data_IF_650715890198
#
_entry.id   IF_650715890198
#
_cell.length_a   1.000
_cell.length_b   1.000
_cell.length_c   1.000
_cell.angle_alpha   90.00
_cell.angle_beta   90.00
_cell.angle_gamma   90.00
#
_symmetry.space_group_name_H-M   'P 1'
#
loop_
_entity.id
_entity.type
_entity.pdbx_description
1 polymer ?
#
# COMPACT_ATOMS: atom_id res chain seq x y z
N UNK A 1 15.77 5.21 23.68
CA UNK A 1 16.76 5.77 23.29
C UNK A 1 18.13 5.06 22.74
N UNK A 2 18.68 4.02 23.51
CA UNK A 2 19.92 3.37 23.43
C UNK A 2 19.11 2.27 22.63
N UNK A 3 18.15 1.81 22.49
CA UNK A 3 17.57 0.48 21.67
C UNK A 3 17.31 0.50 20.13
N UNK A 4 17.09 2.08 20.00
CA UNK A 4 16.73 2.75 18.48
C UNK A 4 17.83 3.13 17.78
N UNK A 5 19.59 3.14 18.43
CA UNK A 5 20.45 3.24 18.03
C UNK A 5 21.02 1.85 17.33
N UNK A 6 21.06 0.86 18.36
CA UNK A 6 21.23 -0.37 18.00
C UNK A 6 20.84 -0.80 16.89
N UNK A 7 18.91 -0.65 16.74
CA UNK A 7 18.57 -1.36 15.68
C UNK A 7 19.07 -0.94 14.08
N UNK A 8 19.21 0.68 14.36
CA UNK A 8 19.91 0.56 13.23
C UNK A 8 21.32 1.06 12.87
N UNK A 9 22.02 0.30 14.00
CA UNK A 9 23.21 0.07 14.13
C UNK A 9 23.42 -1.61 13.17
N UNK A 10 22.85 -2.48 13.83
CA UNK A 10 22.44 -4.30 13.20
C UNK A 10 22.00 -4.13 11.78
N UNK A 11 20.87 -3.02 11.48
CA UNK A 11 20.48 -3.23 10.24
C UNK A 11 22.00 -2.50 9.57
N UNK A 12 22.71 -1.45 9.34
CA UNK A 12 23.84 -1.34 8.67
C UNK A 12 24.63 -2.15 8.55
N UNK A 13 25.09 -2.62 9.50
CA UNK A 13 25.85 -3.80 10.06
C UNK A 13 25.56 -5.48 9.19
N UNK A 14 24.14 -5.53 8.93
CA UNK A 14 23.49 -6.63 8.35
C UNK A 14 24.23 -6.29 6.74
N UNK A 15 23.57 -5.12 6.70
CA UNK A 15 24.31 -4.40 4.63
C UNK A 15 25.45 -4.96 4.67
N UNK A 16 26.15 -3.93 5.60
CA UNK A 16 27.44 -4.30 5.02
C UNK A 16 27.89 -5.90 5.41
N UNK A 17 27.55 -7.06 5.98
CA UNK A 17 27.98 -8.39 5.49
C UNK A 17 26.97 -9.04 4.05
N UNK A 18 26.04 -8.50 3.45
CA UNK A 18 25.23 -8.50 2.58
C UNK A 18 26.09 -7.58 1.48
N UNK A 19 26.71 -6.80 1.33
CA UNK A 19 26.88 -6.01 0.31
C UNK A 19 28.68 -6.38 0.23
N UNK A 20 30.02 -6.34 1.18
CA UNK A 20 30.98 -6.44 0.94
C UNK A 20 31.78 -7.62 1.45
N UNK A 21 30.79 -9.16 0.68
CA UNK A 21 31.02 -10.31 0.79
C UNK A 21 32.37 -10.82 -0.01
N UNK A 22 32.35 -10.02 -0.93
CA UNK A 22 34.45 -9.85 -1.88
C UNK A 22 35.03 -9.20 -1.33
N UNK A 23 35.15 -8.52 -0.36
CA UNK A 23 36.31 -7.96 0.71
C UNK A 23 36.98 -8.95 1.77
N UNK A 24 38.10 -9.27 1.49
CA UNK A 24 38.57 -10.37 1.90
C UNK A 24 38.76 -10.54 3.59
N UNK A 25 37.84 -10.29 4.27
CA UNK A 25 38.02 -10.57 5.39
C UNK A 25 36.47 -11.22 6.27
N UNK A 26 35.77 -11.81 5.24
CA UNK A 26 34.80 -12.27 5.64
C UNK A 26 35.00 -12.83 7.15
N UNK A 27 36.05 -13.56 7.28
CA UNK A 27 36.57 -14.09 9.04
C UNK A 27 36.60 -13.22 9.65
N UNK A 28 37.06 -12.06 9.78
CA UNK A 28 37.09 -10.94 10.47
C UNK A 28 35.65 -9.96 10.88
N UNK A 29 34.85 -10.22 9.81
CA UNK A 29 33.46 -9.45 9.95
C UNK A 29 32.93 -10.42 10.51
N UNK A 30 32.89 -11.63 10.48
CA UNK A 30 32.11 -12.59 11.05
C UNK A 30 32.74 -12.44 12.55
N UNK A 31 33.92 -12.43 12.88
CA UNK A 31 34.50 -12.81 14.53
C UNK A 31 34.39 -11.62 15.00
N UNK A 32 33.65 -10.01 14.69
CA UNK A 32 33.34 -9.13 14.73
C UNK A 32 32.37 -8.61 15.27
N UNK A 33 30.58 -9.49 14.73
CA UNK A 33 29.73 -9.40 14.52
C UNK A 33 29.48 -10.83 15.81
N UNK A 34 29.98 -11.88 15.80
CA UNK A 34 30.19 -12.73 17.22
C UNK A 34 30.08 -11.74 17.97
N UNK A 35 31.30 -11.08 17.96
CA UNK A 35 32.01 -10.81 19.38
C UNK A 35 31.09 -9.83 19.81
N UNK A 36 30.21 -9.18 19.23
CA UNK A 36 29.14 -8.11 19.41
C UNK A 36 27.55 -8.64 19.81
N UNK A 37 27.37 -10.05 18.98
CA UNK A 37 26.48 -11.08 19.76
C UNK A 37 26.76 -11.52 21.32
N UNK A 38 28.54 -11.98 21.37
CA UNK A 38 28.63 -12.30 22.44
C UNK A 38 28.88 -11.50 23.62
N UNK A 39 28.88 -10.10 22.75
CA UNK A 39 28.60 -8.81 24.43
C UNK A 39 27.54 -8.74 24.36
N UNK A 40 26.43 -9.56 23.45
CA UNK A 40 25.06 -9.10 24.13
C UNK A 40 24.85 -10.23 25.14
N UNK A 41 25.79 -11.47 24.66
CA UNK A 41 25.00 -12.85 25.67
C UNK A 41 25.51 -12.37 27.19
N UNK A 42 26.55 -11.69 27.15
CA UNK A 42 27.73 -11.28 28.52
C UNK A 42 26.83 -9.95 29.02
N UNK A 43 26.37 -9.51 28.30
CA UNK A 43 25.51 -8.53 29.53
C UNK A 43 24.03 -8.86 30.15
N UNK A 44 23.91 -10.34 29.57
CA UNK A 44 23.08 -11.14 30.07
C UNK A 44 22.85 -12.48 30.90
N UNK A 45 24.45 -12.63 31.30
CA UNK A 45 24.51 -13.78 32.20
C UNK A 45 26.07 -13.72 32.60
N UNK A 46 26.36 -13.94 33.80
CA UNK A 46 27.79 -14.04 33.81
C UNK A 46 28.09 -15.88 34.07
N UNK A 47 29.01 -15.91 33.10
CA UNK A 47 29.30 -17.55 33.43
C UNK A 47 29.25 -18.54 32.28
N UNK A 48 30.53 -18.87 31.85
CA UNK A 48 31.20 -20.21 31.01
C UNK A 48 30.58 -21.15 31.15
N UNK A 49 30.38 -21.72 29.71
CA UNK A 49 31.25 -22.82 28.82
C UNK A 49 30.77 -23.64 27.76
N UNK A 50 31.89 -24.15 27.23
CA UNK A 50 32.68 -24.57 25.94
C UNK A 50 31.63 -25.60 24.86
N UNK A 51 32.37 -25.67 23.81
CA UNK A 51 32.28 -26.70 22.78
C UNK A 51 31.06 -27.31 22.54
N UNK A 52 30.22 -28.10 23.20
CA UNK A 52 28.60 -28.80 22.43
C UNK A 52 27.84 -27.61 21.53
N UNK A 53 28.56 -26.30 21.59
CA UNK A 53 27.39 -24.95 20.70
C UNK A 53 27.42 -24.96 19.38
N UNK A 54 28.17 -26.30 18.40
CA UNK A 54 28.54 -26.27 17.10
C UNK A 54 27.10 -26.51 16.43
N UNK A 55 26.88 -27.63 16.85
CA UNK A 55 25.75 -28.01 16.32
C UNK A 55 24.81 -27.51 16.49
N UNK A 56 24.16 -27.19 17.75
CA UNK A 56 23.11 -26.39 18.34
C UNK A 56 23.20 -24.73 17.65
N UNK A 57 24.57 -24.34 16.74
CA UNK A 57 24.61 -23.09 16.11
C UNK A 57 23.97 -23.15 14.48
N UNK A 58 24.31 -24.46 13.85
CA UNK A 58 23.65 -24.55 12.74
C UNK A 58 21.90 -24.66 13.02
N UNK A 59 21.54 -25.08 13.69
CA UNK A 59 20.40 -24.91 14.13
C UNK A 59 19.80 -23.93 14.51
N UNK A 60 20.30 -22.84 14.64
CA UNK A 60 20.03 -21.59 15.39
C UNK A 60 20.21 -20.66 14.58
N UNK A 61 21.39 -21.06 13.48
CA UNK A 61 21.78 -20.19 12.11
C UNK A 61 20.76 -20.55 11.38
N UNK A 62 20.28 -21.85 11.01
CA UNK A 62 19.22 -21.95 10.51
C UNK A 62 18.16 -20.98 10.95
N UNK A 63 17.68 -21.56 12.14
CA UNK A 63 16.44 -20.45 12.68
C UNK A 63 16.71 -18.83 12.68
N UNK A 64 18.21 -18.18 12.71
CA UNK A 64 18.34 -17.23 12.39
C UNK A 64 18.08 -16.70 11.31
N UNK A 65 18.33 -17.72 10.09
CA UNK A 65 17.67 -17.09 8.63
C UNK A 65 16.24 -17.50 8.53
N UNK A 66 15.70 -18.59 9.04
CA UNK A 66 14.00 -18.31 9.06
C UNK A 66 13.61 -17.27 9.34
N UNK A 67 14.32 -16.31 10.74
CA UNK A 67 13.96 -15.49 11.25
C UNK A 67 14.52 -14.07 10.52
N UNK A 68 15.66 -14.33 10.37
CA UNK A 68 16.04 -13.05 8.85
C UNK A 68 14.85 -13.28 7.58
N UNK A 69 14.53 -14.33 7.57
CA UNK A 69 13.05 -14.50 6.34
C UNK A 69 12.27 -13.75 6.51
N UNK A 70 11.54 -14.27 7.85
CA UNK A 70 10.77 -13.78 8.56
C UNK A 70 10.60 -12.41 9.05
N UNK A 71 11.64 -12.20 9.04
CA UNK A 71 11.53 -10.25 8.93
C UNK A 71 12.00 -9.78 7.86
N UNK A 72 12.66 -10.28 6.92
CA UNK A 72 12.39 -9.91 5.68
C UNK A 72 11.09 -9.70 5.32
N UNK A 73 9.97 -11.02 5.51
CA UNK A 73 8.62 -10.98 5.38
C UNK A 73 7.97 -9.61 5.96
N UNK A 74 8.20 -9.27 6.98
CA UNK A 74 8.06 -8.29 8.13
C UNK A 74 8.33 -6.30 7.55
N UNK A 75 9.88 -7.05 6.72
CA UNK A 75 10.40 -5.77 7.08
C UNK A 75 10.74 -5.11 5.24
N UNK A 76 9.68 -5.62 4.81
CA UNK A 76 9.30 -4.81 3.22
C UNK A 76 9.31 -3.33 3.75
N UNK A 77 9.32 -2.69 4.62
CA UNK A 77 8.69 -1.26 4.54
C UNK A 77 10.78 -0.20 4.87
N UNK A 78 11.52 -1.22 5.41
CA UNK A 78 12.34 -0.21 5.44
C UNK A 78 13.63 -0.24 4.42
N UNK A 79 13.42 -0.86 3.56
CA UNK A 79 13.71 -0.65 2.10
C UNK A 79 13.43 1.21 1.68
N UNK A 80 12.26 2.09 1.89
CA UNK A 80 11.92 3.05 1.86
C UNK A 80 13.00 3.92 2.08
N UNK A 81 13.48 3.83 3.53
CA UNK A 81 14.43 4.47 4.17
C UNK A 81 15.93 4.78 3.70
N UNK A 82 16.37 2.95 3.40
CA UNK A 82 17.39 2.54 2.63
C UNK A 82 17.33 3.37 1.29
N UNK A 83 16.47 3.25 0.58
CA UNK A 83 16.02 3.92 -0.64
C UNK A 83 16.50 4.95 -1.02
N UNK A 84 15.52 6.13 -0.06
CA UNK A 84 15.30 7.40 0.16
C UNK A 84 17.13 7.77 0.42
N UNK A 85 17.84 7.37 1.24
CA UNK A 85 18.90 7.85 1.52
C UNK A 85 19.98 7.86 0.67
N UNK A 86 19.87 7.23 -0.68
CA UNK A 86 20.40 7.66 -1.92
C UNK A 86 21.47 7.27 -1.50
N UNK A 87 22.00 6.19 -1.52
CA UNK A 87 23.66 5.83 -0.71
C UNK A 87 24.46 4.97 -2.20
N UNK A 88 25.26 5.55 -2.67
CA UNK A 88 25.97 5.21 -4.00
C UNK A 88 26.88 3.72 -4.26
N UNK A 89 26.96 3.10 -2.96
CA UNK A 89 27.60 2.16 -3.00
C UNK A 89 26.41 0.79 -3.02
N UNK A 90 25.73 1.03 -2.64
CA UNK A 90 24.55 -0.06 -3.06
C UNK A 90 23.89 0.39 -4.14
N UNK A 91 24.33 1.19 -4.70
CA UNK A 91 23.87 0.64 -6.92
C UNK A 91 24.71 -0.13 -7.46
N UNK A 92 25.61 -0.62 -7.07
CA UNK A 92 26.72 -1.25 -7.75
C UNK A 92 26.58 -2.21 -7.56
N UNK A 93 25.86 -2.45 -6.12
CA UNK A 93 26.14 -3.87 -5.80
C UNK A 93 24.64 -4.51 -5.92
N UNK A 94 23.65 -3.93 -5.94
CA UNK A 94 22.13 -4.11 -6.55
C UNK A 94 22.32 -4.50 -7.87
N UNK A 95 23.07 -4.07 -8.74
CA UNK A 95 23.05 -4.33 -10.25
C UNK A 95 23.94 -5.69 -10.43
N UNK A 96 24.71 -6.03 -9.66
CA UNK A 96 25.38 -7.26 -9.10
C UNK A 96 24.82 -8.58 -9.15
N UNK A 97 23.91 -8.01 -7.97
CA UNK A 97 23.01 -9.31 -7.39
C UNK A 97 21.63 -9.58 -7.87
N UNK A 98 20.99 -8.81 -8.70
CA UNK A 98 20.03 -8.72 -9.64
C UNK A 98 19.71 -9.60 -10.53
N UNK A 99 21.32 -9.92 -11.04
CA UNK A 99 21.27 -11.34 -12.11
C UNK A 99 21.59 -12.71 -11.32
N UNK A 100 21.32 -12.73 -10.09
CA UNK A 100 21.39 -14.16 -9.42
C UNK A 100 19.98 -14.29 -9.03
N UNK A 101 19.69 -15.79 -9.83
CA UNK A 101 18.38 -16.27 -9.45
C UNK A 101 17.72 -16.95 -8.24
N UNK A 102 17.21 -16.20 -7.24
CA UNK A 102 16.63 -16.71 -5.69
C UNK A 102 16.34 -15.49 -5.14
N UNK A 103 16.64 -14.69 -5.04
CA UNK A 103 16.50 -13.20 -4.14
C UNK A 103 15.54 -11.90 -4.65
N UNK A 104 13.77 -12.71 -4.19
CA UNK A 104 13.06 -12.05 -4.06
C UNK A 104 13.04 -10.63 -3.54
N UNK A 105 13.69 -10.40 -2.20
CA UNK A 105 13.46 -9.20 -1.53
C UNK A 105 14.34 -8.02 -2.89
N UNK A 106 15.45 -8.70 -3.26
CA UNK A 106 16.45 -7.63 -4.10
C UNK A 106 15.98 -7.37 -5.70
N UNK A 107 15.23 -8.50 -5.70
CA UNK A 107 14.00 -8.03 -7.36
C UNK A 107 13.14 -6.82 -6.79
N UNK A 108 12.35 -6.77 -5.65
CA UNK A 108 11.99 -5.50 -5.33
C UNK A 108 12.24 -4.45 -5.04
N UNK A 109 13.35 -4.19 -4.16
CA UNK A 109 14.55 -3.06 -4.18
C UNK A 109 14.94 -2.96 -5.48
N UNK A 110 15.45 -3.88 -6.70
CA UNK A 110 15.63 -3.05 -7.58
C UNK A 110 14.73 -2.46 -8.35
N UNK A 111 12.98 -3.09 -8.36
CA UNK A 111 12.52 -2.50 -9.16
C UNK A 111 11.91 -1.16 -8.52
N UNK A 112 11.75 -1.10 -6.95
CA UNK A 112 11.82 0.27 -6.30
C UNK A 112 12.70 1.18 -6.72
N UNK A 113 13.84 1.20 -6.86
CA UNK A 113 15.42 2.08 -7.30
C UNK A 113 15.03 1.97 -8.53
N UNK A 114 14.50 1.60 -9.37
CA UNK A 114 14.30 2.07 -10.96
C UNK A 114 12.74 2.76 -11.28
N UNK A 115 11.86 2.22 -10.59
CA UNK A 115 11.15 3.27 -10.44
C UNK A 115 11.60 5.13 -9.64
N UNK A 116 12.73 4.80 -9.08
CA UNK A 116 12.39 6.32 -7.86
C UNK A 116 13.64 7.04 -8.63
N UNK A 117 14.34 6.18 -9.65
CA UNK A 117 16.03 7.00 -10.27
C UNK A 117 15.33 8.08 -11.43
N UNK A 118 15.80 9.63 -10.95
CA UNK A 118 15.83 10.37 -11.40
C UNK A 118 16.42 10.75 -12.78
N UNK A 119 17.49 9.55 -13.18
CA UNK A 119 18.11 9.75 -14.43
C UNK A 119 17.16 9.08 -15.20
N UNK A 120 15.83 8.35 -15.18
CA UNK A 120 14.87 7.95 -16.28
C UNK A 120 13.80 8.29 -16.43
N UNK A 121 13.78 10.04 -15.92
CA UNK A 121 12.63 10.88 -16.23
C UNK A 121 12.82 11.16 -18.05
N UNK A 122 14.02 10.89 -18.26
CA UNK A 122 14.16 11.28 -19.87
C UNK A 122 14.16 10.36 -21.00
N UNK A 123 13.57 8.89 -20.37
CA UNK A 123 13.30 8.43 -21.23
C UNK A 123 11.81 8.15 -21.88
N UNK A 124 11.90 8.03 -23.51
CA UNK A 124 10.67 8.24 -24.06
C UNK A 124 9.81 7.19 -23.53
N UNK A 125 8.58 8.05 -23.17
CA UNK A 125 6.90 7.29 -23.12
C UNK A 125 6.66 5.83 -23.30
N UNK A 126 6.07 5.48 -22.44
CA UNK A 126 5.59 4.29 -22.28
C UNK A 126 4.34 4.31 -22.94
N UNK A 127 4.12 4.17 -24.26
CA UNK A 127 2.63 4.29 -24.68
C UNK A 127 2.37 2.98 -25.56
N UNK A 128 1.55 2.63 -24.98
CA UNK A 128 0.68 1.40 -26.10
C UNK A 128 0.79 1.67 -26.98
N UNK A 129 0.99 1.13 -28.20
CA UNK A 129 1.20 1.24 -29.94
C UNK A 129 -0.39 1.56 -29.86
N UNK A 130 -0.82 2.54 -30.70
CA UNK A 130 -2.41 2.73 -31.22
C UNK A 130 -2.99 1.11 -31.65
N UNK A 131 -2.25 -0.07 -32.44
CA UNK A 131 -2.00 -0.70 -33.04
C UNK A 131 -2.48 -1.94 -31.84
N UNK A 132 -2.11 -1.94 -30.87
CA UNK A 132 -2.52 -2.95 -29.33
C UNK A 132 -3.71 -2.60 -28.52
N UNK A 133 -4.28 -1.43 -29.51
CA UNK A 133 -5.38 -0.64 -28.11
C UNK A 133 -6.52 -1.45 -29.24
N UNK A 134 -6.79 -1.14 -30.12
CA UNK A 134 -7.87 -1.15 -31.13
C UNK A 134 -8.58 -2.76 -31.51
N UNK A 135 -7.69 -4.12 -30.63
CA UNK A 135 -7.62 -5.03 -30.24
C UNK A 135 -8.59 -5.49 -28.97
N UNK A 136 -8.82 -4.56 -28.06
CA UNK A 136 -9.50 -3.99 -27.03
C UNK A 136 -11.47 -4.35 -26.61
N UNK A 137 -11.37 -5.61 -25.79
CA UNK A 137 -12.79 -5.46 -25.78
C UNK A 137 -12.89 -5.24 -24.41
N UNK A 138 -13.46 -3.99 -23.89
CA UNK A 138 -13.60 -3.60 -22.49
C UNK A 138 -15.03 -4.35 -21.96
N UNK A 139 -14.75 -5.03 -21.01
CA UNK A 139 -15.81 -5.11 -20.24
C UNK A 139 -15.85 -4.69 -18.74
N UNK A 140 -17.19 -4.07 -18.33
CA UNK A 140 -17.16 -3.46 -16.97
C UNK A 140 -17.24 -4.81 -15.61
N UNK A 141 -16.35 -4.09 -14.85
CA UNK A 141 -16.22 -4.44 -13.64
C UNK A 141 -17.50 -4.00 -12.53
N UNK A 142 -17.92 -4.60 -11.91
CA UNK A 142 -19.42 -4.05 -11.05
C UNK A 142 -18.68 -3.33 -9.72
N UNK A 143 -19.48 -2.10 -10.07
CA UNK A 143 -18.65 -1.71 -8.67
C UNK A 143 -17.92 -1.04 -8.92
N UNK A 144 -16.74 -0.90 -9.70
CA UNK A 144 -15.41 -0.38 -10.21
C UNK A 144 -15.49 0.88 -11.39
N UNK A 145 -15.15 1.53 -11.30
CA UNK A 145 -15.02 2.38 -12.65
C UNK A 145 -13.76 1.81 -13.47
N UNK A 146 -13.38 1.13 -13.06
CA UNK A 146 -12.04 0.24 -14.13
C UNK A 146 -12.57 -0.89 -14.79
N UNK A 147 -12.16 -1.03 -15.89
CA UNK A 147 -12.65 -1.83 -16.74
C UNK A 147 -11.69 -3.68 -17.15
N UNK A 148 -12.13 -4.17 -16.89
CA UNK A 148 -11.00 -5.45 -17.55
C UNK A 148 -11.70 -5.68 -19.08
N UNK A 149 -10.47 -5.96 -20.26
CA UNK A 149 -9.78 -5.73 -21.44
C UNK A 149 -8.81 -7.12 -21.76
N UNK A 150 -9.63 -8.02 -22.46
CA UNK A 150 -8.65 -9.30 -23.16
C UNK A 150 -8.22 -8.41 -24.83
N UNK A 151 -6.95 -8.89 -24.95
CA UNK A 151 -6.80 -8.79 -26.29
C UNK A 151 -7.58 -10.07 -27.47
N UNK A 152 -7.89 -9.60 -28.93
CA UNK A 152 -8.09 -10.33 -29.52
C UNK A 152 -7.65 -11.31 -29.86
N UNK A 153 -6.33 -11.71 -30.30
CA UNK A 153 -6.00 -12.99 -30.45
C UNK A 153 -5.24 -13.71 -28.80
N UNK A 154 -6.64 -13.59 -28.22
CA UNK A 154 -6.46 -14.61 -26.90
C UNK A 154 -5.12 -13.80 -25.90
N UNK A 155 -4.47 -12.74 -26.32
CA UNK A 155 -3.54 -11.94 -25.39
C UNK A 155 -3.66 -12.07 -23.64
N UNK A 156 -2.53 -11.49 -23.08
CA UNK A 156 -2.89 -11.89 -21.89
C UNK A 156 -4.26 -10.17 -21.62
N UNK A 157 -4.58 -10.17 -20.19
CA UNK A 157 -5.57 -9.51 -19.64
C UNK A 157 -5.41 -8.22 -19.45
N UNK A 158 -5.74 -6.87 -19.67
CA UNK A 158 -5.38 -5.96 -18.77
C UNK A 158 -6.45 -4.96 -18.08
N UNK A 159 -6.59 -4.45 -17.30
CA UNK A 159 -7.35 -3.27 -16.58
C UNK A 159 -6.91 -2.24 -17.31
N UNK A 160 -8.15 -1.81 -17.71
CA UNK A 160 -8.91 -0.47 -18.06
C UNK A 160 -8.73 0.94 -17.28
N UNK A 161 -8.16 1.49 -17.17
CA UNK A 161 -9.02 3.22 -16.03
C UNK A 161 -8.56 4.13 -16.48
N UNK A 162 -9.92 4.72 -17.25
CA UNK A 162 -10.22 6.37 -17.81
C UNK A 162 -9.85 7.35 -16.35
N UNK A 163 -9.06 8.41 -16.82
CA UNK A 163 -8.73 9.16 -16.16
C UNK A 163 -9.12 10.56 -16.66
N UNK A 164 -9.72 11.66 -15.94
CA UNK A 164 -10.17 12.68 -16.47
C UNK A 164 -9.55 13.64 -16.00
N UNK A 165 -8.89 15.54 -16.77
CA UNK A 165 -7.98 15.74 -15.81
C UNK A 165 -9.28 17.26 -15.75
N UNK A 166 -9.62 17.34 -14.23
CA UNK A 166 -10.08 18.38 -13.47
C UNK A 166 -10.18 19.54 -14.65
N UNK A 167 -11.23 20.24 -14.70
CA UNK A 167 -11.65 21.50 -15.41
C UNK A 167 -10.50 22.44 -14.69
N UNK A 168 -10.26 22.34 -13.50
CA UNK A 168 -9.61 23.60 -12.86
C UNK A 168 -8.13 22.93 -12.50
N UNK A 169 -7.52 22.15 -12.88
CA UNK A 169 -6.58 21.48 -13.13
C UNK A 169 -5.41 22.28 -14.52
N UNK A 170 -4.17 22.58 -14.84
CA UNK A 170 -3.24 22.58 -15.75
C UNK A 170 -2.96 21.55 -16.06
N UNK A 171 -3.86 21.25 -17.41
CA UNK A 171 -3.33 20.01 -18.24
C UNK A 171 -2.18 19.49 -18.32
N UNK A 172 -0.91 20.58 -18.66
CA UNK A 172 0.23 19.96 -18.55
C UNK A 172 0.86 19.81 -17.20
N UNK A 173 0.24 19.96 -16.16
CA UNK A 173 0.95 19.87 -15.01
C UNK A 173 -0.16 18.24 -14.74
N UNK A 174 -1.25 18.15 -15.39
CA UNK A 174 -2.11 16.59 -15.15
C UNK A 174 -1.04 15.07 -15.53
N UNK A 175 -0.87 16.03 -17.10
CA UNK A 175 -0.60 15.01 -18.16
C UNK A 175 1.31 14.68 -17.61
N UNK A 176 1.68 15.48 -16.72
CA UNK A 176 3.17 15.39 -16.33
C UNK A 176 3.15 14.32 -15.14
N UNK A 177 2.31 14.77 -14.33
CA UNK A 177 1.90 13.89 -12.85
C UNK A 177 1.65 12.56 -13.37
N UNK A 178 0.55 12.05 -14.65
CA UNK A 178 0.30 10.59 -15.02
C UNK A 178 1.60 10.23 -15.55
N UNK A 179 1.81 10.82 -16.24
CA UNK A 179 2.71 10.13 -17.01
C UNK A 179 4.43 9.83 -15.82
N UNK A 180 4.87 10.18 -14.97
CA UNK A 180 5.32 10.32 -13.92
C UNK A 180 5.03 9.02 -13.13
N UNK A 181 3.53 8.84 -12.83
CA UNK A 181 3.18 7.73 -12.09
C UNK A 181 3.09 6.43 -13.05
N UNK A 182 2.39 6.37 -14.39
CA UNK A 182 2.74 5.15 -14.78
C UNK A 182 3.97 5.14 -15.36
N UNK A 183 5.74 5.68 -15.26
CA UNK A 183 6.49 5.01 -15.08
C UNK A 183 6.95 4.49 -14.22
N UNK A 184 6.31 4.90 -13.06
CA UNK A 184 7.04 4.42 -11.29
C UNK A 184 6.24 3.19 -11.38
N UNK A 185 4.31 3.10 -11.49
CA UNK A 185 4.20 2.15 -11.95
C UNK A 185 4.76 1.03 -13.26
N UNK A 186 5.89 1.26 -14.06
CA UNK A 186 5.87 -0.04 -15.15
C UNK A 186 6.92 -0.76 -14.69
N UNK A 187 7.59 -0.33 -13.14
CA UNK A 187 8.42 -1.14 -12.63
C UNK A 187 8.11 -1.86 -11.41
N UNK A 188 6.29 -1.37 -11.24
CA UNK A 188 5.90 -2.18 -9.75
C UNK A 188 5.97 -3.54 -9.76
N UNK A 189 6.17 -4.31 -9.15
CA UNK A 189 5.95 -5.36 -8.85
C UNK A 189 4.60 -6.12 -8.20
N UNK A 190 3.70 -6.36 -9.05
CA UNK A 190 2.73 -6.29 -8.58
C UNK A 190 1.51 -6.94 -6.96
N UNK A 191 2.92 -8.50 -6.81
CA UNK A 191 2.38 -8.73 -5.67
C UNK A 191 3.33 -8.75 -4.38
N UNK A 192 4.55 -7.81 -4.61
CA UNK A 192 4.47 -7.41 -3.49
C UNK A 192 4.14 -5.71 -2.84
N UNK A 193 3.56 -5.23 -4.05
CA UNK A 193 3.26 -3.78 -3.87
C UNK A 193 1.72 -3.41 -3.46
N UNK A 194 1.16 -4.60 -4.18
CA UNK A 194 -0.35 -4.36 -4.84
C UNK A 194 -0.71 -3.57 -5.62
N UNK A 195 -0.13 -3.44 -6.56
CA UNK A 195 -0.01 -1.88 -7.65
C UNK A 195 -0.09 -2.87 -8.85
N UNK A 196 -0.87 -2.63 -9.53
CA UNK A 196 -0.41 -3.37 -10.99
C UNK A 196 0.56 -2.85 -11.83
N UNK A 197 1.33 -3.51 -12.77
CA UNK A 197 2.03 -3.34 -13.58
C UNK A 197 1.66 -1.84 -14.83
N UNK A 198 1.84 -1.08 -14.63
CA UNK A 198 1.57 0.10 -15.69
C UNK A 198 2.37 -0.36 -17.07
N UNK A 199 1.66 -0.42 -18.35
CA UNK A 199 1.94 -0.92 -19.36
C UNK A 199 1.80 0.23 -20.21
N UNK A 200 1.02 1.53 -20.04
CA UNK A 200 1.20 2.60 -20.31
C UNK A 200 -0.10 3.19 -21.14
N UNK A 201 -0.26 3.84 -21.75
CA UNK A 201 -1.86 4.63 -21.79
C UNK A 201 -2.19 4.51 -23.16
N UNK A 202 -3.25 4.06 -23.57
CA UNK A 202 -3.94 3.76 -25.08
C UNK A 202 -4.93 4.80 -25.70
N UNK A 203 -4.97 6.12 -25.27
CA UNK A 203 -5.57 7.17 -25.27
C UNK A 203 -4.33 8.06 -24.38
N UNK A 204 -4.71 9.52 -24.56
CA UNK A 204 -3.90 10.24 -24.10
C UNK A 204 -4.96 10.91 -22.37
N UNK A 205 -5.62 10.08 -21.97
CA UNK A 205 -6.42 9.68 -20.49
C UNK A 205 -6.44 8.36 -20.22
N UNK A 206 -6.08 7.01 -20.71
CA UNK A 206 -6.22 5.83 -19.84
C UNK A 206 -5.29 4.75 -19.34
N UNK A 207 -5.20 5.11 -18.10
CA UNK A 207 -3.92 3.74 -17.67
C UNK A 207 -4.86 2.17 -18.42
N UNK A 208 -3.65 1.85 -18.87
CA UNK A 208 -4.18 -0.06 -19.17
C UNK A 208 -2.71 -0.82 -18.37
N UNK A 209 -3.00 -1.64 -17.27
CA UNK A 209 -2.52 -2.52 -16.14
C UNK A 209 -2.28 -3.48 -16.72
N UNK A 210 -1.26 -4.22 -16.72
CA UNK A 210 -1.23 -5.62 -16.90
C UNK A 210 -1.67 -6.47 -15.94
N UNK A 211 -2.62 -7.34 -15.82
CA UNK A 211 -2.61 -8.72 -15.24
C UNK A 211 -1.92 -9.58 -14.92
N UNK A 212 -1.70 -9.62 -13.41
CA UNK A 212 -0.76 -10.83 -13.45
C UNK A 212 -0.65 -11.77 -13.86
N UNK A 213 0.25 -13.25 -14.30
CA UNK A 213 -0.14 -14.22 -15.07
C UNK A 213 -0.41 -15.14 -13.94
N UNK A 214 -1.53 -15.76 -14.61
CA UNK A 214 -2.25 -16.77 -13.48
C UNK A 214 -3.78 -16.69 -12.64
N UNK A 215 -3.69 -15.57 -12.57
CA UNK A 215 -5.00 -14.61 -12.08
C UNK A 215 -5.77 -13.53 -12.99
N UNK A 216 -7.26 -13.75 -12.63
CA UNK A 216 -8.13 -13.37 -13.73
C UNK A 216 -9.51 -13.29 -13.00
N UNK A 217 -10.89 -12.94 -13.74
CA UNK A 217 -11.86 -12.70 -12.58
C UNK A 217 -11.86 -11.62 -11.96
N UNK A 218 -11.56 -10.46 -12.41
CA UNK A 218 -11.46 -9.14 -11.70
C UNK A 218 -12.84 -8.25 -10.77
N UNK A 219 -12.71 -8.71 -9.44
CA UNK A 219 -13.84 -8.09 -9.07
C UNK A 219 -13.65 -6.86 -7.66
N UNK A 220 -14.64 -5.93 -7.83
CA UNK A 220 -13.75 -4.88 -6.81
C UNK A 220 -13.99 -5.17 -5.57
N UNK A 221 -13.29 -4.82 -4.71
CA UNK A 221 -13.60 -4.97 -2.95
C UNK A 221 -15.33 -4.60 -2.59
N UNK A 222 -15.50 -3.82 -3.38
CA UNK A 222 -17.04 -3.10 -2.63
C UNK A 222 -18.22 -4.41 -3.25
N UNK A 223 -17.69 -4.90 -4.57
CA UNK A 223 -18.61 -5.70 -4.90
C UNK A 223 -18.59 -6.98 -4.36
N UNK A 224 -17.52 -7.58 -3.29
CA UNK A 224 -17.46 -8.73 -2.91
C UNK A 224 -18.06 -8.63 -1.32
N UNK A 225 -17.90 -7.49 -1.05
CA UNK A 225 -18.65 -6.46 0.39
C UNK A 225 -20.23 -7.15 0.34
N UNK A 226 -20.70 -6.38 -0.84
CA UNK A 226 -21.98 -5.98 -1.09
C UNK A 226 -22.65 -7.49 -1.47
N UNK A 227 -22.00 -8.60 -1.91
CA UNK A 227 -22.01 -9.93 -1.86
C UNK A 227 -22.09 -10.83 -0.78
N UNK A 228 -21.21 -10.08 0.21
CA UNK A 228 -21.12 -10.70 1.67
C UNK A 228 -20.34 -12.31 1.20
N UNK A 229 -19.24 -12.46 -0.03
CA UNK A 229 -18.76 -13.14 0.18
C UNK A 229 -18.25 -14.09 1.20
N UNK A 230 -18.98 -15.32 1.76
CA UNK A 230 -18.73 -16.14 2.39
C UNK A 230 -17.45 -17.08 2.49
N UNK A 231 -16.46 -17.34 1.13
CA UNK A 231 -15.35 -18.01 0.93
C UNK A 231 -14.12 -17.54 1.61
N UNK A 232 -14.31 -16.04 2.33
CA UNK A 232 -13.03 -15.50 2.61
C UNK A 232 -12.97 -15.73 4.41
N UNK A 233 -12.12 -16.71 4.39
CA UNK A 233 -11.50 -16.85 6.29
C UNK A 233 -11.29 -15.42 6.66
N UNK A 234 -11.71 -15.36 8.00
CA UNK A 234 -10.65 -14.59 8.97
C UNK A 234 -9.25 -14.10 8.40
N UNK A 235 -8.85 -15.11 8.19
CA UNK A 235 -7.43 -14.56 8.30
C UNK A 235 -7.09 -14.31 6.60
N UNK A 236 -7.80 -14.64 5.83
CA UNK A 236 -7.57 -13.97 4.33
C UNK A 236 -7.76 -12.14 4.59
N UNK A 237 -9.18 -12.12 5.18
CA UNK A 237 -9.57 -10.66 5.77
C UNK A 237 -8.19 -9.51 6.52
N UNK A 238 -7.17 -10.63 7.05
CA UNK A 238 -5.95 -9.93 7.53
C UNK A 238 -5.08 -9.60 6.27
N UNK A 239 -4.87 -10.48 5.41
CA UNK A 239 -4.11 -10.54 4.33
C UNK A 239 -4.59 -9.56 3.39
N UNK A 240 -5.96 -9.34 2.86
CA UNK A 240 -6.54 -8.46 2.23
C UNK A 240 -6.14 -6.84 3.11
N UNK A 241 -6.01 -7.02 4.30
CA UNK A 241 -5.91 -5.66 4.91
C UNK A 241 -4.91 -5.27 4.41
N UNK A 242 -3.88 -5.78 5.04
CA UNK A 242 -2.26 -5.69 4.61
C UNK A 242 -1.64 -5.54 3.15
N UNK A 243 -2.00 -6.51 2.46
CA UNK A 243 -2.22 -5.72 0.59
C UNK A 243 -2.59 -4.21 0.68
N UNK A 244 -3.54 -4.16 0.87
CA UNK A 244 -4.12 -2.73 0.66
C UNK A 244 -3.24 -1.63 1.70
N UNK A 245 -3.21 -1.73 2.57
CA UNK A 245 -2.02 -0.93 3.69
C UNK A 245 -0.86 -0.56 2.72
N UNK A 246 0.10 -1.67 1.87
CA UNK A 246 0.98 -2.45 1.77
C UNK A 246 1.06 -1.39 0.42
N UNK A 247 0.19 -1.37 -0.50
CA UNK A 247 -0.17 -0.63 -1.45
C UNK A 247 -0.23 1.07 -1.80
N UNK A 248 -1.26 1.09 -0.91
CA UNK A 248 -1.18 3.10 0.23
C UNK A 248 0.38 3.27 0.57
N UNK A 249 0.86 2.48 1.46
CA UNK A 249 2.99 3.36 1.83
C UNK A 249 3.58 3.02 0.35
N UNK A 250 3.08 2.03 -0.59
CA UNK A 250 3.75 2.20 -2.31
C UNK A 250 3.64 3.54 -2.86
N UNK A 251 2.18 3.90 -2.83
CA UNK A 251 2.00 5.26 -3.54
C UNK A 251 2.99 6.30 -3.20
N UNK A 252 2.85 6.17 -1.52
CA UNK A 252 3.94 7.59 -0.62
C UNK A 252 4.63 7.31 -0.67
N UNK A 253 5.31 6.56 -0.90
CA UNK A 253 6.85 5.89 -1.10
C UNK A 253 7.12 6.54 -2.47
N UNK A 254 6.30 6.73 -3.76
CA UNK A 254 6.71 7.27 -4.75
C UNK A 254 6.56 8.44 -4.90
N UNK A 255 6.32 9.19 -3.88
CA UNK A 255 5.86 10.48 -3.91
C UNK A 255 4.62 11.11 -4.17
N UNK A 256 3.64 10.23 -4.01
CA UNK A 256 2.23 10.47 -4.67
C UNK A 256 1.08 10.40 -3.04
N UNK A 257 0.59 11.41 -3.65
CA UNK A 257 -0.79 10.89 -3.02
C UNK A 257 -1.75 10.30 -3.70
N UNK A 258 -2.74 8.91 -3.54
CA UNK A 258 -3.69 8.60 -4.23
C UNK A 258 -5.25 9.19 -4.02
N UNK A 259 -5.59 9.58 -3.23
CA UNK A 259 -6.75 10.79 -2.96
C UNK A 259 -8.20 10.13 -3.81
N UNK A 260 -8.32 9.26 -3.13
CA UNK A 260 -9.22 7.96 -3.94
C UNK A 260 -9.23 6.41 -3.48
N UNK A 261 -8.65 6.08 -2.49
CA UNK A 261 -8.65 4.99 -1.52
C UNK A 261 -10.04 4.76 -1.35
N UNK A 262 -11.04 3.65 -1.84
CA UNK A 262 -11.96 2.99 -1.85
C UNK A 262 -12.50 1.95 -2.22
N UNK A 263 -13.22 1.50 -1.46
CA UNK A 263 -13.67 -0.35 -2.18
C UNK A 263 -13.93 -0.46 -3.61
N UNK A 264 -14.28 0.38 -4.45
CA UNK A 264 -14.68 0.47 -5.69
C UNK A 264 -13.40 0.73 -7.02
N UNK A 265 -12.25 1.18 -5.92
CA UNK A 265 -10.86 1.18 -6.42
C UNK A 265 -10.24 -0.11 -6.18
N UNK A 266 -10.12 -0.55 -5.04
CA UNK A 266 -9.48 -2.11 -5.36
C UNK A 266 -9.97 -3.29 -5.84
N UNK A 267 -9.63 -4.18 -6.67
CA UNK A 267 -9.65 -5.43 -7.21
C UNK A 267 -9.04 -6.06 -6.90
N UNK A 268 -9.91 -7.19 -6.39
CA UNK A 268 -9.79 -8.51 -6.35
C UNK A 268 -9.10 -9.43 -7.28
N UNK A 269 -8.44 -9.97 -7.50
CA UNK A 269 -8.19 -10.78 -8.70
C UNK A 269 -7.76 -12.30 -8.11
N UNK A 270 -8.68 -12.94 -8.27
CA UNK A 270 -8.17 -15.00 -8.54
C UNK A 270 -7.48 -15.84 -8.54
N UNK A 271 -6.61 -16.03 -8.14
CA UNK A 271 -5.31 -16.99 -8.96
C UNK A 271 -6.55 -18.46 -9.49
N UNK A 272 -6.19 -19.14 -10.77
CA UNK A 272 -7.10 -20.13 -11.29
C UNK A 272 -6.79 -22.00 -9.99
N UNK A 273 -5.86 -21.27 -9.13
CA UNK A 273 -6.19 -22.53 -8.30
C UNK A 273 -7.22 -22.47 -6.99
N UNK A 274 -7.76 -21.34 -7.17
CA UNK A 274 -8.97 -21.04 -6.15
C UNK A 274 -8.63 -20.76 -4.71
N UNK A 275 -7.21 -20.12 -5.02
CA UNK A 275 -6.59 -19.57 -3.46
C UNK A 275 -7.05 -18.19 -3.06
N UNK A 276 -6.75 -17.70 -2.13
CA UNK A 276 -7.12 -16.58 -1.84
C UNK A 276 -6.91 -15.35 -2.34
N UNK A 277 -7.60 -14.66 -2.94
CA UNK A 277 -7.26 -13.34 -4.15
C UNK A 277 -6.43 -12.65 -3.86
N UNK A 278 -5.69 -11.77 -4.75
CA UNK A 278 -5.32 -10.91 -4.17
C UNK A 278 -5.58 -9.40 -4.35
N UNK A 279 -5.18 -8.42 -3.65
CA UNK A 279 -5.72 -7.40 -3.60
C UNK A 279 -4.70 -6.11 -4.40
N UNK A 280 -5.54 -5.11 -5.45
CA UNK A 280 -4.70 -4.17 -6.39
C UNK A 280 -5.26 -2.97 -6.12
N UNK A 281 -4.63 -1.94 -5.78
CA UNK A 281 -4.85 -0.81 -5.21
C UNK A 281 -4.92 0.19 -7.41
N UNK A 282 -6.08 0.58 -7.57
CA UNK A 282 -6.41 1.02 -8.81
C UNK A 282 -6.78 2.53 -8.50
N UNK A 283 -7.22 3.35 -9.81
CA UNK A 283 -7.86 4.44 -9.60
C UNK A 283 -7.40 5.83 -9.22
N UNK A 284 -5.92 5.39 -10.20
CA UNK A 284 -5.18 7.10 -9.52
C UNK A 284 -5.28 8.14 -10.38
N UNK A 285 -6.50 8.36 -11.39
CA UNK A 285 -7.44 9.31 -11.73
C UNK A 285 -7.17 10.75 -10.85
N UNK A 286 -7.05 10.87 -9.29
CA UNK A 286 -6.98 12.44 -9.11
C UNK A 286 -5.37 12.40 -7.95
N UNK A 287 -4.47 10.83 -8.74
CA UNK A 287 -3.45 10.92 -8.10
C UNK A 287 -2.46 12.38 -8.61
N UNK A 288 -2.12 12.83 -7.68
CA UNK A 288 -1.17 14.16 -7.63
C UNK A 288 0.33 13.66 -6.98
N UNK A 289 1.83 14.33 -7.29
CA UNK A 289 2.42 14.64 -7.15
C UNK A 289 2.52 15.19 -5.08
N UNK A 290 3.11 14.89 -3.97
CA UNK A 290 2.65 15.02 -2.90
C UNK A 290 3.42 16.84 -3.10
N UNK A 291 4.17 16.93 -3.63
CA UNK A 291 4.51 18.85 -3.01
C UNK A 291 3.90 19.36 -4.18
N UNK A 292 2.76 18.89 -5.16
CA UNK A 292 1.76 19.63 -6.03
C UNK A 292 0.78 20.25 -5.32
N UNK A 293 0.46 21.24 -6.30
CA UNK A 293 -1.07 22.16 -6.03
C UNK A 293 -2.21 21.85 -5.99
N UNK A 294 -2.72 21.29 -4.66
CA UNK A 294 -4.00 20.97 -4.60
C UNK A 294 -5.49 21.84 -4.77
N UNK A 295 -5.80 21.12 -5.88
CA UNK A 295 -6.77 21.72 -6.50
C UNK A 295 -8.31 22.64 -5.96
N UNK A 296 -7.98 21.58 -4.94
CA UNK A 296 -9.07 22.10 -3.96
C UNK A 296 -10.72 21.52 -4.32
N UNK A 297 -10.39 20.98 -5.49
CA UNK A 297 -11.99 20.52 -5.88
C UNK A 297 -12.65 19.45 -5.47
N UNK A 298 -14.00 19.69 -4.94
CA UNK A 298 -14.60 18.59 -4.03
C UNK A 298 -16.15 18.58 -4.61
N UNK A 299 -16.99 17.51 -4.30
CA UNK A 299 -18.04 16.91 -4.76
C UNK A 299 -19.35 16.72 -3.63
N UNK A 300 -20.61 16.42 -3.99
CA UNK A 300 -21.49 16.56 -2.92
C UNK A 300 -21.93 15.30 -2.82
N UNK A 301 -21.26 14.02 -3.54
CA UNK A 301 -21.09 12.64 -3.61
C UNK A 301 -21.02 11.59 -2.43
N UNK A 302 -22.15 11.74 -1.51
CA UNK A 302 -22.15 10.77 -0.48
C UNK A 302 -21.03 10.06 0.20
N UNK A 303 -21.62 8.92 -1.20
CA UNK A 303 -20.74 7.57 -1.09
C UNK A 303 -19.57 7.66 -1.71
N UNK A 304 -18.89 8.78 -2.24
CA UNK A 304 -17.50 9.14 -2.11
C UNK A 304 -17.09 10.03 -0.39
N UNK A 305 -17.55 10.78 -0.26
CA UNK A 305 -17.43 11.50 0.66
C UNK A 305 -16.92 10.86 2.17
N UNK A 306 -17.81 9.78 1.94
CA UNK A 306 -17.58 8.92 3.78
C UNK A 306 -15.87 8.46 3.53
N UNK A 307 -15.52 8.36 2.56
CA UNK A 307 -13.89 7.91 2.32
C UNK A 307 -13.32 9.02 2.84
N UNK A 308 -13.69 10.12 2.57
CA UNK A 308 -12.49 11.50 2.42
C UNK A 308 -12.62 12.16 4.06
N UNK A 309 -11.48 12.76 4.84
CA UNK A 309 -11.57 13.19 6.13
C UNK A 309 -12.36 14.42 6.09
N UNK A 310 -13.20 14.70 6.92
CA UNK A 310 -13.89 15.92 7.17
C UNK A 310 -13.71 17.19 6.53
N UNK A 311 -12.21 17.34 6.85
CA UNK A 311 -11.83 18.88 6.06
C UNK A 311 -11.90 18.97 4.69
N UNK A 312 -11.85 17.60 3.81
CA UNK A 312 -11.83 17.67 2.61
C UNK A 312 -13.17 16.82 1.55
N UNK A 313 -13.95 17.26 2.41
CA UNK A 313 -15.62 17.14 2.16
C UNK A 313 -16.73 18.08 1.67
N UNK A 314 -17.21 17.93 0.71
CA UNK A 314 -18.30 19.10 0.66
C UNK A 314 -17.61 19.34 -1.44
N UNK A 315 -17.87 20.73 -1.65
CA UNK A 315 -17.69 21.49 -2.47
C UNK A 315 -16.85 22.13 -2.94
N UNK A 316 -16.18 22.58 -1.99
CA UNK A 316 -15.16 23.78 -1.42
C UNK A 316 -14.15 23.14 -0.16
N UNK A 317 -13.54 21.89 -0.34
CA UNK A 317 -12.48 21.58 0.81
C UNK A 317 -11.87 22.51 1.21
N UNK A 318 -11.61 22.69 2.91
CA UNK A 318 -11.02 23.51 2.99
C UNK A 318 -9.23 23.81 3.70
N UNK A 319 -8.84 22.14 3.60
CA UNK A 319 -7.45 22.26 3.47
C UNK A 319 -6.74 21.73 2.61
N UNK A 320 -5.39 21.80 1.90
CA UNK A 320 -4.53 21.18 0.66
C UNK A 320 -4.02 19.68 1.39
N UNK A 321 -4.14 19.15 -0.10
CA UNK A 321 -4.62 17.51 0.14
C UNK A 321 -2.76 16.74 0.97
N UNK A 322 -3.13 16.53 1.91
CA UNK A 322 -1.39 15.57 2.61
C UNK A 322 -1.81 14.37 2.06
N UNK A 323 -0.41 13.19 2.63
CA UNK A 323 -0.84 11.98 2.54
C UNK A 323 -1.95 11.37 3.79
N UNK A 324 -1.66 11.72 5.08
CA UNK A 324 -2.46 11.70 6.15
C UNK A 324 -4.14 11.54 5.63
N UNK A 325 -4.47 12.13 4.87
CA UNK A 325 -6.24 12.11 3.86
C UNK A 325 -5.90 10.66 3.32
N UNK A 326 -4.68 9.86 3.01
CA UNK A 326 -5.28 8.99 2.05
C UNK A 326 -5.28 7.61 3.57
N UNK A 327 -4.37 7.88 4.34
CA UNK A 327 -4.23 6.65 5.72
C UNK A 327 -5.67 7.18 6.38
N UNK A 328 -6.58 7.93 6.41
CA UNK A 328 -8.11 8.80 6.59
C UNK A 328 -8.79 7.24 6.09
N UNK A 329 -8.84 7.29 4.81
CA UNK A 329 -9.39 6.71 3.71
C UNK A 329 -9.34 5.18 3.96
N UNK A 330 -8.18 4.90 4.05
CA UNK A 330 -7.69 3.27 4.07
C UNK A 330 -8.21 3.38 5.67
N UNK A 331 -8.46 3.71 6.69
CA UNK A 331 -9.15 3.65 7.90
C UNK A 331 -10.52 3.09 7.41
N UNK A 332 -11.10 3.82 6.71
CA UNK A 332 -12.47 3.38 6.48
C UNK A 332 -12.75 2.32 5.78
N UNK A 333 -11.76 1.94 4.85
CA UNK A 333 -11.48 0.87 3.90
C UNK A 333 -11.53 -0.53 4.85
N UNK A 334 -10.36 -0.50 6.03
CA UNK A 334 -10.21 -1.58 6.85
C UNK A 334 -11.00 -1.83 7.64
N UNK A 335 -11.89 -1.03 8.04
CA UNK A 335 -13.40 -0.97 8.95
C UNK A 335 -14.57 -1.60 8.11
N UNK A 336 -14.41 -1.23 6.85
CA UNK A 336 -15.47 -2.23 5.94
C UNK A 336 -15.30 -3.66 5.80
N UNK A 337 -13.80 -4.00 5.46
CA UNK A 337 -12.71 -4.86 5.57
C UNK A 337 -13.25 -6.37 6.48
N UNK A 338 -13.33 -5.24 7.75
CA UNK A 338 -13.31 -5.60 9.30
C UNK A 338 -14.77 -6.31 9.88
N UNK A 339 -15.43 -5.23 9.28
CA UNK A 339 -16.83 -5.60 9.57
C UNK A 339 -17.74 -7.09 8.75
N UNK A 340 -16.61 -7.00 7.29
CA UNK A 340 -16.94 -7.49 6.00
C UNK A 340 -18.78 -7.10 5.39
N UNK A 341 -18.47 -6.00 5.10
CA UNK A 341 -20.09 -5.20 5.05
C UNK A 341 -19.74 -3.88 4.27
N UNK A 342 -20.36 -4.04 3.23
CA UNK A 342 -19.95 -2.38 2.32
C UNK A 342 -20.75 -1.38 3.38
N UNK A 343 -20.08 -0.31 3.41
CA UNK A 343 -20.90 0.50 3.83
C UNK A 343 -22.12 1.52 2.44
N UNK A 344 -21.74 1.04 1.62
CA UNK A 344 -22.53 1.20 0.16
C UNK A 344 -22.79 0.10 -0.53
N UNK A 345 -24.75 0.64 -0.34
CA UNK A 345 -25.15 -1.19 -1.25
C UNK A 345 -25.83 -0.14 -2.39
N UNK A 346 -26.25 -1.19 -3.38
CA UNK A 346 -27.11 -0.91 -4.72
C UNK A 346 -28.04 -1.42 -4.80
N UNK A 347 -29.16 -0.38 -4.42
CA UNK A 347 -31.06 -0.95 -4.60
C UNK A 347 -30.92 -0.99 -6.00
N UNK A 348 -31.87 -2.05 -6.19
CA UNK A 348 -33.00 -1.95 -7.85
C UNK A 348 -33.62 -0.84 -8.27
N UNK A 349 -32.75 0.26 -9.50
CA UNK A 349 -33.24 1.50 -9.63
C UNK A 349 -34.60 1.10 -10.44
N UNK A 350 -35.80 2.27 -10.73
CA UNK A 350 -36.85 1.96 -11.65
C UNK A 350 -36.51 2.30 -13.04
N UNK A 351 -34.95 2.16 -13.29
CA UNK A 351 -34.79 2.16 -14.79
C UNK A 351 -33.20 1.51 -14.40
N UNK A 352 -32.83 1.36 -15.51
CA UNK A 352 -31.40 0.44 -15.33
C UNK A 352 -29.96 1.29 -14.70
N UNK A 353 -30.42 2.49 -14.20
CA UNK A 353 -29.40 2.73 -13.54
C UNK A 353 -30.10 2.47 -11.90
N UNK A 354 -28.50 1.98 -11.05
CA UNK A 354 -28.54 1.23 -9.54
C UNK A 354 -28.53 2.63 -8.78
N UNK A 355 -29.81 2.53 -7.59
CA UNK A 355 -29.64 3.87 -6.41
C UNK A 355 -29.12 3.53 -5.67
N UNK A 356 -27.83 4.55 -5.68
CA UNK A 356 -27.02 3.70 -4.17
C UNK A 356 -27.74 4.22 -2.82
N UNK A 357 -27.50 3.81 -1.51
CA UNK A 357 -27.59 3.77 -0.44
C UNK A 357 -27.01 3.49 0.49
N UNK A 358 -27.02 4.00 1.75
CA UNK A 358 -25.81 3.83 2.96
C UNK A 358 -26.71 2.15 3.40
N UNK A 359 -25.84 1.06 3.46
CA UNK A 359 -25.76 -0.47 4.01
C UNK A 359 -26.45 -0.31 5.19
N UNK A 360 -27.15 -1.14 5.88
CA UNK A 360 -27.45 -1.22 7.33
C UNK A 360 -26.03 -1.44 7.84
N UNK A 361 -24.82 -1.84 7.68
CA UNK A 361 -23.77 -1.66 8.53
C UNK A 361 -23.12 -0.09 9.18
N UNK A 362 -23.76 0.58 8.33
CA UNK A 362 -23.73 2.16 8.52
C UNK A 362 -24.48 2.30 10.01
N UNK A 363 -26.09 1.71 9.43
CA UNK A 363 -26.49 2.38 10.69
C UNK A 363 -27.62 3.52 10.19
N UNK A 364 -27.40 4.01 9.61
CA UNK A 364 -27.50 5.73 8.79
C UNK A 364 -28.53 5.82 7.53
N UNK A 365 -29.12 6.91 7.61
CA UNK A 365 -30.26 6.84 6.84
C UNK A 365 -30.02 8.32 5.75
N UNK A 366 -30.57 7.95 4.37
CA UNK A 366 -29.85 9.29 3.09
C UNK A 366 -30.56 10.78 3.83
N UNK A 367 -31.60 10.27 4.81
CA UNK A 367 -32.57 11.54 4.73
C UNK A 367 -31.52 11.88 6.47
N UNK A 368 -30.47 11.06 6.92
CA UNK A 368 -30.52 11.27 8.28
C UNK A 368 -29.26 12.89 8.24
N UNK A 369 -29.36 13.64 9.32
CA UNK A 369 -28.45 15.05 9.48
C UNK A 369 -27.13 14.09 9.72
N UNK A 370 -27.08 12.59 10.44
CA UNK A 370 -25.74 12.10 10.69
C UNK A 370 -24.92 12.18 9.27
N UNK A 371 -25.73 11.38 8.34
CA UNK A 371 -24.98 11.10 7.29
C UNK A 371 -24.17 12.28 6.31
N UNK A 372 -24.89 13.73 6.75
CA UNK A 372 -24.77 14.65 5.76
C UNK A 372 -23.60 15.72 6.43
N UNK A 373 -23.38 15.42 7.82
CA UNK A 373 -21.96 16.09 8.61
C UNK A 373 -21.20 15.06 8.76
N UNK A 374 -20.03 15.52 8.29
CA UNK A 374 -18.77 14.29 8.52
C UNK A 374 -17.95 14.82 9.40
N UNK A 375 -18.04 15.44 10.39
CA UNK A 375 -17.51 15.06 12.14
C UNK A 375 -18.49 13.74 12.15
N UNK A 376 -19.66 14.02 12.19
CA UNK A 376 -20.84 13.19 12.94
C UNK A 376 -20.66 11.48 12.28
N UNK A 377 -20.25 11.70 11.14
CA UNK A 377 -19.49 10.48 10.05
C UNK A 377 -18.03 9.99 10.83
N UNK A 378 -17.33 10.96 10.77
CA UNK A 378 -15.87 10.35 11.80
C UNK A 378 -16.24 9.64 12.65
N UNK A 379 -16.95 10.31 13.89
CA UNK A 379 -17.55 10.20 15.22
C UNK A 379 -17.85 8.59 15.14
N UNK A 380 -19.32 8.87 13.96
CA UNK A 380 -19.95 7.18 13.97
C UNK A 380 -18.52 6.19 13.90
N UNK A 381 -17.82 6.09 12.61
CA UNK A 381 -16.81 5.22 12.31
C UNK A 381 -15.81 5.14 13.92
N UNK A 382 -15.43 6.15 14.40
CA UNK A 382 -14.48 5.65 15.88
C UNK A 382 -15.52 4.81 16.31
N UNK A 383 -16.62 5.11 16.33
CA UNK A 383 -17.63 4.15 17.36
C UNK A 383 -17.97 2.89 16.96
N UNK A 384 -18.02 2.53 15.86
CA UNK A 384 -18.01 1.42 15.03
C UNK A 384 -16.86 0.29 15.39
N UNK A 385 -15.69 1.39 15.11
CA UNK A 385 -14.12 0.43 15.57
C UNK A 385 -13.94 0.54 16.77
N UNK A 386 -14.44 1.32 18.12
CA UNK A 386 -14.24 0.73 19.21
C UNK A 386 -15.31 -0.12 19.41
N UNK A 387 -16.38 -0.55 19.28
CA UNK A 387 -17.87 -1.55 19.66
C UNK A 387 -17.78 -2.70 19.27
N UNK A 388 -18.01 -2.54 17.50
CA UNK A 388 -17.84 -3.73 17.01
C UNK A 388 -16.99 -4.20 16.54
N UNK A 389 -15.92 -3.70 16.07
CA UNK A 389 -14.83 -4.19 15.21
C UNK A 389 -13.79 -5.09 16.18
N UNK A 390 -13.49 -5.02 17.50
CA UNK A 390 -12.75 -5.74 18.03
C UNK A 390 -12.88 -7.27 18.19
N UNK A 391 -14.71 -7.22 18.84
CA UNK A 391 -15.57 -8.71 18.44
C UNK A 391 -15.64 -9.24 17.08
N UNK A 392 -15.05 -8.89 15.89
CA UNK A 392 -14.76 -9.60 14.57
C UNK A 392 -12.87 -9.66 13.92
N UNK A 393 -12.70 -8.53 14.55
CA UNK A 393 -11.10 -8.78 13.51
C UNK A 393 -9.79 -8.30 15.22
N UNK A 394 -10.44 -8.61 16.52
CA UNK A 394 -9.58 -8.60 17.77
C UNK A 394 -8.65 -6.58 17.62
N UNK A 395 -8.80 -6.34 18.58
CA UNK A 395 -8.14 -5.31 19.45
C UNK A 395 -7.19 -4.52 19.17
N UNK A 396 -6.01 -5.08 18.25
CA UNK A 396 -5.23 -5.08 17.67
C UNK A 396 -5.58 -4.50 16.34
N UNK A 397 -6.25 -4.79 15.22
CA UNK A 397 -6.72 -5.04 14.05
C UNK A 397 -7.59 -3.59 13.95
N UNK A 398 -8.22 -3.20 15.27
CA UNK A 398 -9.41 -2.41 15.84
C UNK A 398 -8.14 -0.62 16.35
N UNK A 399 -7.31 -0.76 17.12
CA UNK A 399 -6.74 0.17 17.01
C UNK A 399 -5.44 0.84 16.27
N UNK A 400 -5.77 -0.34 14.92
CA UNK A 400 -4.95 0.04 13.60
C UNK A 400 -5.63 0.44 13.07
N UNK A 401 -7.32 0.59 13.12
CA UNK A 401 -8.08 1.55 11.88
C UNK A 401 -8.18 2.63 12.73
N UNK A 402 -8.73 2.32 13.83
CA UNK A 402 -9.00 4.07 15.03
C UNK A 402 -7.45 5.02 14.96
N UNK A 403 -6.57 4.27 14.98
CA UNK A 403 -5.50 5.20 14.69
C UNK A 403 -5.51 6.01 12.98
N UNK A 404 -5.88 4.95 12.11
CA UNK A 404 -6.34 5.86 11.14
C UNK A 404 -7.05 6.78 10.50
N UNK A 405 -8.25 6.61 11.16
CA UNK A 405 -9.33 7.38 11.25
C UNK A 405 -9.11 8.45 12.07
N UNK A 406 -8.10 8.78 13.10
CA UNK A 406 -7.40 9.49 13.97
C UNK A 406 -6.29 10.41 13.63
N UNK A 407 -5.76 10.22 12.15
CA UNK A 407 -4.32 10.19 12.10
C UNK A 407 -3.98 11.85 12.15
N UNK A 408 -5.28 12.46 11.57
CA UNK A 408 -5.22 14.20 11.42
C UNK A 408 -5.55 14.42 12.94
N UNK A 409 -5.92 13.76 14.23
CA UNK A 409 -6.16 14.60 15.57
C UNK A 409 -5.50 15.03 16.23
N UNK A 410 -5.70 15.74 16.34
CA UNK A 410 -4.22 16.76 17.34
C UNK A 410 -4.02 16.01 18.61
N UNK A 411 -5.24 15.20 19.70
CA UNK A 411 -4.71 13.60 20.61
C UNK A 411 -4.04 12.82 19.96
N UNK A 412 -4.12 12.47 18.74
CA UNK A 412 -3.86 11.44 18.56
C UNK A 412 -2.15 11.19 18.93
N UNK A 413 -1.78 10.11 19.94
CA UNK A 413 -0.49 10.18 20.39
C UNK A 413 0.50 9.53 19.12
N UNK A 414 0.12 9.01 18.13
CA UNK A 414 0.40 8.14 17.01
C UNK A 414 1.17 9.27 15.66
N UNK A 415 0.42 10.05 15.59
CA UNK A 415 0.19 11.35 14.50
C UNK A 415 -0.11 12.67 14.70
N UNK A 416 -0.59 12.84 16.20
CA UNK A 416 -1.03 14.28 16.63
C UNK A 416 -0.42 15.64 16.46
N UNK A 417 0.98 15.75 16.50
CA UNK A 417 1.46 17.13 15.90
C UNK A 417 2.23 17.08 14.80
N UNK A 418 0.96 17.81 13.92
CA UNK A 418 1.86 18.60 12.32
C UNK A 418 2.77 18.84 12.44
N UNK A 419 3.42 19.91 13.62
CA UNK A 419 4.72 20.19 13.18
C UNK A 419 6.00 19.55 13.32
N UNK A 420 5.52 18.09 13.66
CA UNK A 420 6.57 17.40 13.86
C UNK A 420 7.09 16.36 12.45
N UNK A 421 5.39 16.40 11.44
CA UNK A 421 5.93 16.16 10.31
C UNK A 421 6.06 17.32 9.07
N UNK A 422 6.15 18.49 9.38
CA UNK A 422 6.99 18.96 8.48
C UNK A 422 8.23 18.74 8.06
N UNK A 423 8.45 17.46 7.59
CA UNK A 423 10.06 17.82 6.63
C UNK A 423 9.76 17.41 5.42
N UNK A 424 10.70 18.24 4.50
CA UNK A 424 10.15 18.86 3.11
C UNK A 424 10.38 17.73 2.56
N UNK A 425 10.55 16.49 2.23
CA UNK A 425 9.96 15.22 1.72
C UNK A 425 9.19 14.37 2.33
N UNK A 426 8.30 14.77 3.10
CA UNK A 426 7.48 13.89 3.35
C UNK A 426 7.95 12.61 4.32
N UNK A 427 9.29 11.96 4.72
CA UNK A 427 9.77 11.07 5.33
C UNK A 427 9.23 10.28 6.83
N UNK A 428 9.15 11.46 7.76
CA UNK A 428 8.63 10.81 8.73
C UNK A 428 7.25 10.36 8.70
N UNK A 429 6.11 11.31 7.71
CA UNK A 429 4.92 10.28 7.66
C UNK A 429 4.82 9.33 7.27
N UNK A 430 5.76 8.86 6.54
CA UNK A 430 6.44 7.78 5.80
C UNK A 430 6.86 6.55 6.96
N UNK A 431 7.39 6.92 7.92
CA UNK A 431 7.84 6.32 8.80
C UNK A 431 6.93 5.72 9.96
N UNK A 432 6.18 6.84 9.86
CA UNK A 432 4.82 6.45 10.96
C UNK A 432 3.89 5.66 10.26
N UNK A 433 3.43 5.28 9.18
CA UNK A 433 2.78 4.74 8.86
C UNK A 433 3.33 3.81 8.87
N UNK A 434 4.33 3.18 8.64
CA UNK A 434 5.22 1.93 8.52
C UNK A 434 4.75 1.16 10.01
N UNK A 435 5.32 2.15 10.83
CA UNK A 435 5.63 1.36 12.37
C UNK A 435 3.99 1.43 12.91
N UNK A 436 2.86 1.95 12.77
CA UNK A 436 2.26 2.37 13.04
C UNK A 436 0.83 1.63 12.22
N UNK A 437 1.02 0.99 11.22
CA UNK A 437 0.17 0.75 10.82
C UNK A 437 0.60 -0.77 9.99
N UNK A 438 1.47 -0.86 9.07
CA UNK A 438 2.12 -1.53 8.62
C UNK A 438 2.56 -2.62 9.69
N UNK A 439 3.68 -2.47 10.54
CA UNK A 439 4.19 -3.22 11.38
C UNK A 439 3.43 -3.82 12.35
N UNK A 440 2.19 -2.99 12.50
CA UNK A 440 1.11 -3.04 13.74
C UNK A 440 -0.04 -4.55 12.59
N UNK A 441 -0.20 -3.96 11.67
CA UNK A 441 -1.12 -5.41 11.17
C UNK A 441 -0.42 -6.86 10.90
N UNK A 442 1.13 -6.58 10.71
CA UNK A 442 1.73 -7.72 10.06
C UNK A 442 2.07 -8.64 11.67
N UNK A 443 1.88 -8.08 12.56
CA UNK A 443 1.86 -8.38 14.09
C UNK A 443 0.69 -9.36 14.85
N UNK A 444 -0.51 -9.14 13.34
CA UNK A 444 -1.48 -9.85 13.62
C UNK A 444 -1.51 -11.00 13.59
N UNK A 445 -1.48 -12.35 14.51
CA UNK A 445 -1.49 -13.57 14.21
C UNK A 445 -3.22 -14.14 14.52
N UNK A 446 -3.39 -15.06 13.43
CA UNK A 446 -4.75 -15.45 13.97
C UNK A 446 -5.37 -17.13 13.88
#
# INVERSE_FOLDING_TARGET
MAVHFTHLALVVMVMDLCFNRDAADEAEIKAEVKKTLQMFEDAGNTSRVKRGKYARSEERLNKAIDDLETWQGIFDPSWYLIIKAAIPQMDEELVRHSRSPGQKAISTTHSLKLALNPKLQNVPSIWLPEEGILDLTPVDIPSSPARAAQRSNGGRELVLKSIHCPNNVSITAFTKNVRELARKLSHADPFTFGLLSCKGHPSAFTFAFRMPDGYSNPKSLRSLLVERDLDHSLSDRFVIASQLAKSVGYIHTFGFVHKNVRPDNILMLKPKDGSVGHAYLVGFEHVRAAEGVTARAGDTAWERNIYRHPCRQGETPMEDYVMQHDIYSLGVCLLELGLWESFVDYAPGKSSSRTLRPSSALELSLGSRELHDPSLVKEHFRALARRALPRRMGSKYASVVETCLTCLDPDNADFGDESEFEDVDGILVGVRYIEKILMQLNTISV
#
